data_IF_969717493335
#
_entry.id   IF_969717493335
#
_cell.length_a   1.000
_cell.length_b   1.000
_cell.length_c   1.000
_cell.angle_alpha   90.00
_cell.angle_beta   90.00
_cell.angle_gamma   90.00
#
_symmetry.space_group_name_H-M   'P 1'
#
loop_
_entity.id
_entity.type
_entity.pdbx_description
1 polymer ?
#
# COMPACT_ATOMS: atom_id res chain seq x y z
N UNK A 1 -16.45 2.44 -5.21
CA UNK A 1 -15.25 2.49 -5.38
C UNK A 1 -14.36 1.86 -6.12
N UNK A 2 -14.30 2.22 -7.39
CA UNK A 2 -13.52 1.65 -8.21
C UNK A 2 -11.84 1.70 -8.22
N UNK A 3 -11.25 0.94 -8.79
CA UNK A 3 -9.48 0.74 -8.96
C UNK A 3 -9.18 1.91 -9.73
N UNK A 4 -8.53 2.80 -9.74
CA UNK A 4 -7.76 3.54 -11.03
C UNK A 4 -6.69 3.65 -10.63
N UNK A 5 -6.01 4.69 -11.76
CA UNK A 5 -4.38 4.88 -11.58
C UNK A 5 -3.99 5.46 -10.52
N UNK A 6 -4.46 5.98 -9.51
CA UNK A 6 -4.76 6.46 -8.32
C UNK A 6 -4.19 5.35 -7.38
N UNK A 7 -4.77 4.15 -7.54
CA UNK A 7 -4.54 3.01 -6.54
C UNK A 7 -3.22 2.96 -5.96
N UNK A 8 -2.60 2.85 -7.75
CA UNK A 8 -1.38 2.41 -7.91
C UNK A 8 -0.09 3.73 -7.59
N UNK A 9 -0.30 4.96 -7.75
CA UNK A 9 0.59 5.62 -7.02
C UNK A 9 0.23 5.71 -5.08
N UNK A 10 -1.09 6.00 -4.94
CA UNK A 10 -0.61 6.11 -2.98
C UNK A 10 0.10 4.93 -2.67
N UNK A 11 -0.38 3.36 -3.49
CA UNK A 11 0.41 1.93 -3.05
C UNK A 11 2.11 2.49 -3.05
N UNK A 12 2.67 2.90 -4.04
CA UNK A 12 3.81 3.49 -4.01
C UNK A 12 4.62 4.26 -3.01
N UNK A 13 3.64 5.25 -3.33
CA UNK A 13 3.57 6.34 -2.14
C UNK A 13 3.85 6.08 -0.82
N UNK A 14 2.88 5.14 -0.46
CA UNK A 14 2.69 4.41 0.79
C UNK A 14 3.82 2.84 1.33
N UNK A 15 4.56 2.76 0.04
CA UNK A 15 5.59 1.43 0.36
C UNK A 15 6.67 2.88 0.65
N UNK A 16 6.95 3.45 -0.16
CA UNK A 16 8.55 4.32 0.04
C UNK A 16 8.18 5.08 1.21
N UNK A 17 6.99 5.64 2.02
CA UNK A 17 6.94 5.86 3.13
C UNK A 17 7.26 4.93 4.24
N UNK A 18 6.23 3.88 4.12
CA UNK A 18 6.97 2.67 4.74
C UNK A 18 8.24 2.67 5.19
N UNK A 19 9.63 2.54 4.26
CA UNK A 19 10.75 2.62 3.77
C UNK A 19 11.44 3.61 4.58
N UNK A 20 10.97 4.82 4.46
CA UNK A 20 11.66 6.01 4.82
C UNK A 20 11.60 6.39 6.54
N UNK A 21 13.36 5.94 6.94
CA UNK A 21 13.46 6.31 8.50
C UNK A 21 13.29 7.50 9.19
N UNK A 22 12.02 7.43 9.44
CA UNK A 22 11.12 8.15 9.90
C UNK A 22 9.99 7.88 11.38
N UNK A 23 10.07 8.46 12.51
CA UNK A 23 9.21 7.95 13.51
C UNK A 23 7.74 8.16 12.98
N UNK A 24 6.58 7.29 12.89
CA UNK A 24 5.59 7.23 12.12
C UNK A 24 4.35 7.10 13.31
N UNK A 25 3.71 8.42 13.28
CA UNK A 25 2.55 8.45 14.53
C UNK A 25 1.81 7.30 13.68
N UNK A 26 0.74 6.71 14.22
CA UNK A 26 -0.15 5.31 13.81
C UNK A 26 -1.37 6.17 13.40
N UNK A 27 -1.14 6.35 11.98
CA UNK A 27 -2.39 6.61 11.09
C UNK A 27 -3.65 5.15 10.93
N UNK A 28 -4.57 5.00 11.55
CA UNK A 28 -5.79 3.98 11.50
C UNK A 28 -6.18 3.82 9.71
N UNK A 29 -6.43 5.00 9.34
CA UNK A 29 -7.13 5.09 8.28
C UNK A 29 -5.95 4.52 6.94
N UNK A 30 -4.71 4.67 7.22
CA UNK A 30 -4.14 4.58 6.49
C UNK A 30 -3.47 2.93 6.47
N UNK A 31 -3.64 2.65 7.70
CA UNK A 31 -3.69 1.12 7.86
C UNK A 31 -4.48 0.45 7.18
N UNK A 32 -5.97 0.73 7.23
CA UNK A 32 -7.17 0.10 6.13
C UNK A 32 -7.25 0.58 5.60
N UNK A 33 -6.41 1.44 4.65
CA UNK A 33 -6.44 1.55 3.49
C UNK A 33 -5.57 0.47 2.88
N UNK A 34 -4.40 0.54 3.40
CA UNK A 34 -3.44 -0.59 2.89
C UNK A 34 -3.91 -2.19 2.92
N UNK A 35 -4.89 -2.51 3.69
CA UNK A 35 -5.50 -3.84 4.26
C UNK A 35 -6.59 -3.83 3.86
N UNK A 36 -7.49 -2.91 2.57
CA UNK A 36 -8.16 -2.68 1.71
C UNK A 36 -7.53 -3.47 0.30
N UNK A 37 -6.05 -2.60 0.08
CA UNK A 37 -5.59 -2.61 -1.04
C UNK A 37 -4.87 -3.96 -1.30
N UNK A 38 -4.24 -4.86 -0.13
CA UNK A 38 -3.47 -5.95 -0.14
C UNK A 38 -4.90 -6.98 -0.29
N UNK A 39 -6.11 -6.77 0.05
CA UNK A 39 -7.44 -7.68 -0.35
C UNK A 39 -7.26 -7.89 -1.99
N UNK A 40 -6.58 -6.90 -2.95
CA UNK A 40 -6.60 -7.29 -4.14
C UNK A 40 -5.84 -7.83 -4.86
N UNK A 41 -5.84 -8.75 -5.51
CA UNK A 41 -5.21 -9.81 -6.19
C UNK A 41 -3.85 -9.24 -6.94
N UNK A 42 -4.30 -8.67 -7.71
CA UNK A 42 -3.40 -7.13 -8.68
C UNK A 42 -1.96 -6.62 -7.51
N UNK A 43 -2.51 -6.09 -6.24
CA UNK A 43 -1.69 -5.50 -5.09
C UNK A 43 -1.05 -6.51 -4.75
N UNK A 44 -1.41 -8.03 -4.45
CA UNK A 44 -0.83 -9.33 -3.72
C UNK A 44 0.30 -9.40 -4.98
N UNK A 45 -0.17 -9.76 -6.11
CA UNK A 45 0.76 -10.18 -7.46
C UNK A 45 2.22 -8.84 -7.14
N UNK A 46 1.64 -7.78 -7.40
CA UNK A 46 3.21 -6.96 -7.50
C UNK A 46 3.72 -6.16 -6.46
N UNK A 47 2.85 -6.49 -5.03
CA UNK A 47 3.07 -5.64 -4.09
C UNK A 47 3.68 -6.39 -2.89
N UNK A 48 3.62 -7.53 -2.99
CA UNK A 48 3.82 -8.41 -2.50
C UNK A 48 5.46 -9.35 -2.86
N UNK A 49 6.65 -9.42 -1.36
CA UNK A 49 7.46 -9.71 -2.02
C UNK A 49 8.21 -11.12 -1.97
N UNK A 50 6.85 -11.72 -2.63
CA UNK A 50 7.13 -13.20 -3.26
C UNK A 50 7.39 -13.27 -4.73
N UNK A 51 8.21 -12.90 -4.69
CA UNK A 51 8.90 -13.61 -6.60
C UNK A 51 9.83 -14.47 -5.91
N UNK A 52 9.59 -15.47 -5.15
CA UNK A 52 10.58 -16.78 -5.77
C UNK A 52 10.82 -17.15 -6.85
#
# INVERSE_FOLDING_TARGET
ADFSLADVLIGLSVHRWRQAPMERPHYPAVAAYCKRLEQRPGFAQWASNDHS
#
